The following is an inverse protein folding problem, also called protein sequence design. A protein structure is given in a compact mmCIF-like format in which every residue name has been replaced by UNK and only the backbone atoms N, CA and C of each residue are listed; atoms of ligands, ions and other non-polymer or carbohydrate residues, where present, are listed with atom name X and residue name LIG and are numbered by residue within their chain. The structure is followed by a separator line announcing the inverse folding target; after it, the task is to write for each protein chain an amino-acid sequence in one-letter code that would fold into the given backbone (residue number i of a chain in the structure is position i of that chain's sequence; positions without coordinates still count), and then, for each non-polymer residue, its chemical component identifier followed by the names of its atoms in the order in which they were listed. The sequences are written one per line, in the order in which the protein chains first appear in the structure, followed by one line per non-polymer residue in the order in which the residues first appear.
data_IF_925045076270
#
_entry.id   IF_925045076270
#
_cell.length_a   1.000
_cell.length_b   1.000
_cell.length_c   1.000
_cell.angle_alpha   90.00
_cell.angle_beta   90.00
_cell.angle_gamma   90.00
#
_symmetry.space_group_name_H-M   'P 1'
#
loop_
_entity.id
_entity.type
_entity.pdbx_description
1 polymer ?
#
# COMPACT_ATOMS: atom_id res chain seq x y z
N UNK A 1 -5.03 34.51 -7.27
CA UNK A 1 -4.26 33.03 -6.65
C UNK A 1 -5.06 32.49 -5.73
N UNK A 2 -5.90 33.36 -4.55
CA UNK A 2 -6.85 32.48 -3.83
C UNK A 2 -7.73 32.09 -4.12
N UNK A 3 -8.42 31.95 -5.03
CA UNK A 3 -9.61 31.13 -5.93
C UNK A 3 -9.15 29.13 -6.07
N UNK A 4 -8.03 29.46 -6.20
CA UNK A 4 -7.65 27.90 -7.10
C UNK A 4 -7.36 26.70 -5.55
N UNK A 5 -7.37 27.88 -4.34
CA UNK A 5 -6.89 26.51 -3.24
C UNK A 5 -7.99 25.86 -2.84
N UNK A 6 -9.06 26.79 -3.26
CA UNK A 6 -11.03 26.24 -2.40
C UNK A 6 -11.57 24.73 -3.11
N UNK A 7 -11.07 24.63 -4.54
CA UNK A 7 -11.82 23.50 -5.39
C UNK A 7 -10.51 22.58 -5.92
N UNK A 8 -9.16 22.79 -5.73
CA UNK A 8 -7.76 21.87 -5.75
C UNK A 8 -7.01 21.31 -5.09
N UNK A 9 -6.54 20.26 -4.19
CA UNK A 9 -5.33 19.98 -3.64
C UNK A 9 -4.24 19.36 -4.86
N UNK A 10 -3.01 20.02 -4.00
CA UNK A 10 -1.97 19.44 -5.55
C UNK A 10 -0.66 18.96 -4.39
N UNK A 11 0.15 18.03 -4.95
CA UNK A 11 1.55 17.35 -4.66
C UNK A 11 2.15 17.86 -5.63
N UNK A 12 3.56 18.42 -5.34
CA UNK A 12 4.61 18.18 -6.54
C UNK A 12 5.37 17.40 -6.39
N UNK A 13 5.60 17.03 -7.64
CA UNK A 13 6.43 15.61 -7.93
C UNK A 13 7.66 15.66 -7.46
N UNK A 14 8.26 17.43 -8.02
CA UNK A 14 9.53 17.29 -8.55
C UNK A 14 10.06 18.43 -7.19
N UNK A 15 10.61 17.68 -6.43
CA UNK A 15 11.42 18.27 -5.31
C UNK A 15 12.95 18.11 -6.34
N UNK A 16 12.89 19.64 -6.72
CA UNK A 16 14.97 19.87 -7.25
C UNK A 16 16.07 19.77 -6.03
N UNK A 17 15.72 19.39 -5.03
CA UNK A 17 16.98 19.13 -4.11
C UNK A 17 17.27 17.36 -3.85
N UNK A 18 18.17 17.01 -5.26
CA UNK A 18 18.79 16.19 -4.83
C UNK A 18 19.88 15.52 -3.58
N UNK A 19 19.92 16.54 -2.68
CA UNK A 19 20.24 16.69 -1.69
C UNK A 19 18.96 15.94 -0.34
N UNK A 20 19.34 14.97 0.20
CA UNK A 20 18.61 14.18 1.44
C UNK A 20 16.88 14.30 1.29
N UNK A 21 15.90 13.69 0.42
CA UNK A 21 14.56 12.94 0.95
C UNK A 21 14.68 11.72 0.41
N UNK A 22 13.42 10.81 0.74
CA UNK A 22 13.09 9.64 0.24
C UNK A 22 12.42 9.33 -0.90
N UNK A 23 13.53 8.22 -2.20
CA UNK A 23 13.37 8.35 -2.95
C UNK A 23 11.57 7.44 -3.76
N UNK A 24 10.78 7.59 -2.46
CA UNK A 24 9.53 7.12 -2.47
C UNK A 24 8.20 7.93 -2.90
N UNK A 25 8.71 9.66 -2.29
CA UNK A 25 8.12 9.96 -2.51
C UNK A 25 7.95 11.04 -3.64
N UNK A 26 9.17 10.70 -4.83
CA UNK A 26 9.37 11.34 -5.93
C UNK A 26 8.33 10.90 -7.11
N UNK A 27 7.40 10.46 -6.98
CA UNK A 27 6.50 9.52 -7.43
C UNK A 27 4.88 9.00 -7.05
N UNK A 28 5.01 10.06 -5.86
CA UNK A 28 3.36 10.06 -5.21
C UNK A 28 2.54 10.33 -6.07
N UNK A 29 2.57 11.50 -6.89
CA UNK A 29 1.46 12.26 -7.89
C UNK A 29 1.39 10.96 -9.01
N UNK A 30 1.90 10.98 -9.51
CA UNK A 30 2.02 9.75 -10.35
C UNK A 30 1.22 8.72 -10.12
N UNK A 31 1.06 7.71 -8.66
CA UNK A 31 0.27 6.88 -7.94
C UNK A 31 -0.76 7.85 -7.87
N UNK A 32 -1.15 8.89 -7.63
CA UNK A 32 -2.64 9.59 -6.98
C UNK A 32 -3.62 9.73 -8.36
N UNK A 33 -2.60 10.07 -9.42
CA UNK A 33 -3.16 9.95 -11.08
C UNK A 33 -3.48 8.52 -11.50
N UNK A 34 -2.82 7.30 -11.01
CA UNK A 34 -3.03 6.07 -11.05
C UNK A 34 -4.57 5.58 -10.26
N UNK A 35 -4.48 5.64 -9.31
CA UNK A 35 -5.30 6.02 -8.03
C UNK A 35 -6.71 5.74 -9.37
N UNK A 36 -6.83 7.15 -9.39
CA UNK A 36 -8.54 8.00 -10.17
C UNK A 36 -8.65 7.04 -11.77
N UNK A 37 -7.71 6.87 -12.35
CA UNK A 37 -7.56 5.74 -13.39
C UNK A 37 -8.15 4.31 -12.80
N UNK A 38 -7.70 3.85 -12.12
CA UNK A 38 -8.16 2.80 -11.66
C UNK A 38 -9.38 2.46 -11.28
N UNK A 39 -10.12 4.00 -10.44
CA UNK A 39 -11.26 3.81 -9.88
C UNK A 39 -12.55 3.89 -11.33
N UNK A 40 -13.10 2.40 -11.61
CA UNK A 40 -13.68 2.11 -13.22
C UNK A 40 -14.90 2.66 -12.65
N UNK A 41 -15.69 3.93 -13.32
CA UNK A 41 -16.81 4.90 -13.10
C UNK A 41 -16.77 5.63 -12.28
N UNK A 42 -15.93 5.72 -11.31
CA UNK A 42 -15.80 6.25 -9.97
C UNK A 42 -16.24 5.80 -9.00
N UNK A 43 -16.32 4.13 -9.41
CA UNK A 43 -16.97 3.28 -8.12
C UNK A 43 -17.03 3.23 -6.65
N UNK A 44 -15.24 3.73 -6.11
CA UNK A 44 -14.95 3.96 -5.24
C UNK A 44 -14.86 5.74 -4.59
N UNK A 45 -15.11 6.21 -5.81
CA UNK A 45 -15.55 7.51 -5.53
C UNK A 45 -13.84 8.40 -5.12
N UNK A 46 -12.67 8.06 -6.24
CA UNK A 46 -11.46 8.91 -5.98
C UNK A 46 -11.82 10.09 -6.81
N UNK A 47 -11.84 11.17 -6.39
CA UNK A 47 -12.06 12.31 -6.54
C UNK A 47 -11.07 12.61 -7.84
N UNK A 48 -11.47 13.26 -8.83
CA UNK A 48 -11.35 13.85 -10.01
C UNK A 48 -9.65 14.09 -10.05
N UNK A 49 -8.32 13.33 -10.40
CA UNK A 49 -6.72 13.62 -10.40
C UNK A 49 -6.22 13.85 -11.72
N UNK A 50 -5.72 14.66 -12.17
CA UNK A 50 -4.51 15.21 -13.19
C UNK A 50 -3.49 15.03 -12.78
N UNK A 51 -2.54 14.83 -13.68
CA UNK A 51 -1.05 15.28 -13.96
C UNK A 51 -1.11 16.72 -14.55
N UNK A 52 -0.12 17.79 -13.82
CA UNK A 52 -0.25 19.03 -14.46
C UNK A 52 1.30 19.64 -14.26
N UNK A 53 1.73 20.72 -15.66
CA UNK A 53 2.98 21.31 -15.30
C UNK A 53 2.44 22.67 -14.92
N UNK A 54 3.07 22.63 -14.05
CA UNK A 54 3.25 24.13 -13.63
C UNK A 54 3.72 24.99 -13.33
N UNK A 55 3.87 26.24 -13.74
CA UNK A 55 5.00 27.29 -13.99
C UNK A 55 5.15 27.98 -12.64
N UNK A 56 6.21 27.89 -12.31
CA UNK A 56 7.09 29.16 -10.81
C UNK A 56 7.51 30.32 -11.15
N UNK A 57 6.71 30.99 -12.01
CA UNK A 57 6.21 32.56 -12.48
C UNK A 57 5.59 33.18 -11.70
N UNK A 58 5.18 32.35 -10.30
CA UNK A 58 4.43 33.26 -9.62
C UNK A 58 5.61 33.13 -7.91
N UNK A 59 6.55 32.65 -8.02
CA UNK A 59 6.87 32.33 -6.87
C UNK A 59 8.83 33.24 -6.79
N UNK A 60 9.25 33.60 -8.24
CA UNK A 60 10.44 34.16 -8.99
C UNK A 60 10.61 35.92 -8.13
N UNK A 61 11.63 36.24 -7.27
CA UNK A 61 11.84 37.61 -7.34
C UNK A 61 12.35 38.18 -7.98
N UNK A 62 12.47 38.91 -8.67
CA UNK A 62 12.68 39.43 -9.90
C UNK A 62 14.25 39.97 -9.69
N UNK A 63 14.85 38.79 -10.09
CA UNK A 63 16.57 39.01 -10.18
C UNK A 63 16.74 38.79 -11.74
N UNK A 64 18.01 39.70 -12.17
CA UNK A 64 18.29 40.18 -13.54
C UNK A 64 18.79 39.08 -14.24
N UNK A 65 18.97 37.91 -13.80
CA UNK A 65 19.13 36.70 -14.65
C UNK A 65 18.00 36.22 -15.62
N UNK A 66 17.81 36.55 -16.98
CA UNK A 66 17.05 36.17 -17.66
C UNK A 66 16.29 34.20 -17.96
N UNK A 67 15.97 33.43 -16.84
CA UNK A 67 15.96 32.46 -16.82
C UNK A 67 14.49 31.42 -17.11
N UNK A 68 14.58 31.00 -17.94
CA UNK A 68 13.10 30.21 -18.88
C UNK A 68 12.18 30.04 -17.49
N UNK A 69 11.06 30.13 -17.33
CA UNK A 69 10.24 29.67 -16.47
C UNK A 69 10.63 28.33 -16.15
N UNK A 70 11.13 27.79 -14.69
CA UNK A 70 11.15 26.81 -14.14
C UNK A 70 9.55 25.86 -14.39
N UNK A 71 9.25 24.97 -15.30
CA UNK A 71 8.41 24.07 -14.59
C UNK A 71 8.35 22.47 -14.04
N UNK A 72 7.34 22.76 -13.11
CA UNK A 72 7.52 20.97 -12.49
C UNK A 72 6.05 20.57 -12.34
N UNK A 73 6.22 19.39 -12.44
CA UNK A 73 5.14 18.23 -12.42
C UNK A 73 4.24 18.29 -11.00
N UNK A 74 3.54 18.35 -11.02
CA UNK A 74 2.06 17.98 -10.08
C UNK A 74 1.52 17.32 -10.06
N UNK A 75 0.66 16.60 -9.09
CA UNK A 75 -0.38 16.09 -9.22
C UNK A 75 -1.61 17.12 -8.84
N UNK A 76 -2.86 17.44 -9.19
CA UNK A 76 -3.98 18.07 -8.47
C UNK A 76 -5.21 17.11 -8.72
N UNK A 77 -5.45 16.81 -7.52
CA UNK A 77 -6.78 16.20 -7.21
C UNK A 77 -7.91 17.34 -7.34
N UNK A 78 -9.41 16.93 -7.36
CA UNK A 78 -10.24 18.35 -6.56
C UNK A 78 -10.70 17.74 -5.60
N UNK A 79 -10.30 19.01 -4.60
CA UNK A 79 -11.38 19.47 -3.56
C UNK A 79 -12.54 18.44 -3.00
N UNK A 80 -12.60 17.84 -1.84
CA UNK A 80 -13.72 17.07 -1.79
C UNK A 80 -14.20 18.12 -0.69
N UNK A 81 -15.76 18.79 -0.50
CA UNK A 81 -15.63 19.86 0.88
C UNK A 81 -16.16 18.25 1.72
N UNK A 82 -15.77 18.66 2.77
CA UNK A 82 -15.91 17.39 4.09
C UNK A 82 -16.10 18.49 5.20
N UNK A 83 -16.19 18.02 6.60
CA UNK A 83 -16.25 18.17 7.48
C UNK A 83 -15.08 17.28 8.74
N UNK A 84 -15.51 15.88 8.27
CA UNK A 84 -14.81 14.96 9.44
C UNK A 84 -13.80 14.10 8.27
N UNK A 85 -12.58 13.43 8.79
CA UNK A 85 -12.30 11.85 8.70
C UNK A 85 -12.64 10.92 9.20
N UNK A 86 -12.64 10.31 8.99
CA UNK A 86 -12.94 9.26 9.21
C UNK A 86 -12.82 8.49 10.78
N UNK A 87 -12.09 9.09 11.23
CA UNK A 87 -11.08 8.95 13.02
C UNK A 87 -12.07 10.28 13.95
N UNK A 88 -12.26 10.84 12.75
CA UNK A 88 -13.54 11.40 13.95
C UNK A 88 -14.86 11.07 14.12
N UNK A 89 -14.79 10.02 13.65
CA UNK A 89 -16.69 9.25 13.48
C UNK A 89 -16.41 8.00 13.67
N UNK A 90 -17.19 6.81 14.42
CA UNK A 90 -16.75 5.49 14.93
C UNK A 90 -17.73 4.51 14.10
N UNK A 91 -16.76 3.60 13.05
CA UNK A 91 -16.94 3.03 12.24
C UNK A 91 -18.51 2.13 11.88
N UNK A 92 -19.16 2.05 13.11
CA UNK A 92 -20.83 1.82 13.36
C UNK A 92 -21.50 3.03 12.19
N UNK A 93 -20.99 4.07 11.91
CA UNK A 93 -21.71 5.25 11.31
C UNK A 93 -21.49 5.32 9.81
N UNK A 94 -20.45 4.32 9.48
CA UNK A 94 -20.36 3.91 8.00
C UNK A 94 -20.89 3.32 7.40
N UNK A 95 -21.19 3.41 5.87
CA UNK A 95 -21.69 2.81 4.92
C UNK A 95 -21.37 1.51 4.63
N UNK A 96 -21.70 0.33 4.59
CA UNK A 96 -21.13 -0.65 4.44
C UNK A 96 -20.68 -0.79 2.97
N UNK A 97 -21.41 -0.37 2.00
CA UNK A 97 -21.02 -0.31 0.25
C UNK A 97 -19.45 0.57 0.22
N UNK A 98 -19.94 2.18 0.92
CA UNK A 98 -18.43 2.91 0.76
C UNK A 98 -17.43 2.37 1.53
N UNK A 99 -17.23 1.43 2.56
CA UNK A 99 -16.35 0.74 3.04
C UNK A 99 -15.84 -0.36 2.17
N UNK A 100 -16.52 -0.94 1.27
CA UNK A 100 -16.32 -2.41 0.58
C UNK A 100 -15.82 -1.78 -0.80
N UNK A 101 -15.96 -0.43 -1.30
CA UNK A 101 -15.33 0.00 -2.53
C UNK A 101 -14.21 0.49 -2.18
N UNK A 102 -13.79 1.45 -1.07
CA UNK A 102 -12.81 1.44 -0.67
C UNK A 102 -11.84 0.27 -0.74
N UNK A 103 -12.26 -0.99 -0.54
CA UNK A 103 -11.78 -1.60 0.17
C UNK A 103 -10.67 -2.54 -1.24
N UNK A 104 -11.80 -2.62 -1.74
CA UNK A 104 -11.63 -3.23 -3.43
C UNK A 104 -10.83 -2.34 -3.62
N UNK A 105 -10.42 -0.96 -4.18
CA UNK A 105 -9.92 0.02 -4.80
C UNK A 105 -8.11 -0.50 -4.07
N UNK A 106 -8.05 -0.37 -2.41
CA UNK A 106 -7.12 -0.28 -2.04
C UNK A 106 -6.11 -1.98 -1.83
N UNK A 107 -7.17 -2.56 -1.66
CA UNK A 107 -6.70 -4.42 -2.51
C UNK A 107 -5.82 -4.57 -3.84
N UNK A 108 -6.85 -3.91 -4.99
CA UNK A 108 -6.17 -3.81 -5.96
C UNK A 108 -4.74 -2.42 -6.20
N UNK A 109 -4.72 -1.81 -5.63
CA UNK A 109 -3.09 -0.85 -5.31
C UNK A 109 -2.23 -1.28 -4.79
N UNK A 110 -2.64 -2.15 -3.94
CA UNK A 110 -1.84 -2.57 -2.64
C UNK A 110 -1.49 -1.59 -1.64
N UNK A 111 -2.31 -0.91 -1.35
CA UNK A 111 -2.44 0.69 -0.44
C UNK A 111 -1.52 0.51 0.81
N UNK A 112 -0.47 0.92 1.05
CA UNK A 112 -0.01 0.79 2.15
C UNK A 112 0.26 2.06 3.11
N UNK A 113 -0.87 2.93 3.32
CA UNK A 113 -0.91 4.07 4.00
C UNK A 113 -2.39 4.08 3.94
N UNK A 114 -3.25 2.68 4.00
CA UNK A 114 -5.08 3.42 4.08
C UNK A 114 -5.29 4.05 5.97
N UNK A 115 -5.13 5.01 6.28
CA UNK A 115 -5.20 5.49 7.02
C UNK A 115 -7.15 6.26 7.85
N UNK A 116 -7.33 6.45 8.78
CA UNK A 116 -8.51 7.23 9.14
C UNK A 116 -8.40 8.50 8.12
N UNK A 117 -7.61 9.18 8.53
CA UNK A 117 -7.15 10.34 8.10
C UNK A 117 -7.17 10.40 6.09
N UNK A 118 -7.25 9.25 5.50
CA UNK A 118 -7.29 9.43 4.37
C UNK A 118 -8.72 9.00 3.81
N UNK A 119 -9.32 8.76 4.71
CA UNK A 119 -10.87 8.60 4.37
C UNK A 119 -12.30 9.82 4.83
N UNK A 120 -12.45 10.61 3.39
CA UNK A 120 -13.39 11.69 3.92
C UNK A 120 -15.05 11.13 4.33
N UNK A 121 -15.30 11.76 5.31
CA UNK A 121 -16.86 11.70 5.22
C UNK A 121 -17.84 13.03 4.64
N UNK A 122 -18.35 12.27 3.89
CA UNK A 122 -19.26 12.83 2.73
C UNK A 122 -20.35 14.12 3.78
N UNK A 123 -19.94 15.78 3.26
CA UNK A 123 -20.60 16.33 3.92
C UNK A 123 -22.09 16.54 3.91
N UNK A 124 -22.84 15.99 2.68
CA UNK A 124 -24.07 15.55 3.08
C UNK A 124 -24.56 14.77 4.11
N UNK A 125 -23.84 13.73 4.96
CA UNK A 125 -24.31 13.66 6.29
C UNK A 125 -24.40 14.23 7.42
N UNK A 126 -23.40 15.28 7.54
CA UNK A 126 -23.73 16.32 8.50
C UNK A 126 -25.46 17.10 8.73
N UNK A 127 -25.77 17.52 7.14
CA UNK A 127 -27.10 18.13 6.92
C UNK A 127 -28.48 16.95 7.45
N UNK A 128 -27.89 15.70 6.95
CA UNK A 128 -28.95 14.64 6.86
C UNK A 128 -29.02 13.96 8.88
N UNK A 129 -28.21 14.07 9.48
CA UNK A 129 -28.39 14.05 10.83
C UNK A 129 -29.16 14.61 11.22
N UNK A 130 -29.74 16.19 11.24
CA UNK A 130 -30.77 16.65 11.35
C UNK A 130 -32.01 15.80 11.52
N UNK A 131 -32.01 15.14 10.59
CA UNK A 131 -33.21 14.48 10.10
C UNK A 131 -33.34 13.46 10.79
N UNK A 132 -34.25 12.66 11.58
CA UNK A 132 -34.79 11.80 12.44
C UNK A 132 -34.74 10.02 11.45
N UNK A 133 -33.66 9.34 11.15
CA UNK A 133 -32.75 8.10 10.79
C UNK A 133 -31.17 8.19 10.93
N UNK A 134 -30.99 6.72 11.17
CA UNK A 134 -30.37 5.92 10.97
C UNK A 134 -29.11 5.68 9.85
N UNK A 135 -29.00 7.07 9.27
CA UNK A 135 -28.46 7.40 7.61
C UNK A 135 -26.91 6.80 8.50
N UNK A 136 -26.54 6.38 6.86
CA UNK A 136 -24.77 5.86 7.56
C UNK A 136 -24.10 7.14 6.37
N UNK A 137 -23.23 7.25 6.81
CA UNK A 137 -21.95 8.14 5.99
C UNK A 137 -21.62 7.46 4.91
N UNK A 138 -21.60 8.14 3.78
CA UNK A 138 -20.98 7.84 2.76
C UNK A 138 -19.36 8.25 2.56
N UNK A 139 -18.59 7.85 2.11
CA UNK A 139 -16.66 8.03 2.58
C UNK A 139 -15.95 8.08 1.04
N UNK A 140 -15.32 9.23 1.04
CA UNK A 140 -14.82 9.15 -0.23
C UNK A 140 -13.00 9.24 0.56
N UNK A 141 -12.27 8.10 -0.61
CA UNK A 141 -10.94 8.09 -0.48
C UNK A 141 -10.12 8.81 -1.00
N UNK A 142 -9.35 9.56 -0.45
CA UNK A 142 -8.15 10.61 -0.61
C UNK A 142 -6.46 10.12 -0.32
N UNK A 143 -5.67 10.94 -0.84
CA UNK A 143 -4.47 10.54 -0.71
C UNK A 143 -3.61 8.93 -1.29
N UNK A 144 -3.32 9.02 -1.85
CA UNK A 144 -2.79 7.19 -2.77
C UNK A 144 -1.55 7.84 -2.57
N UNK A 145 -0.81 8.47 -2.29
CA UNK A 145 0.45 8.92 -2.89
C UNK A 145 1.70 7.81 -2.19
N UNK A 146 1.20 6.69 -1.46
CA UNK A 146 1.66 5.63 -1.18
C UNK A 146 1.02 4.54 -1.42
N UNK A 147 0.74 4.20 -2.37
CA UNK A 147 -0.21 2.88 -2.93
C UNK A 147 0.96 2.57 -4.56
N UNK A 148 0.33 1.42 -5.02
CA UNK A 148 1.42 0.83 -5.54
C UNK A 148 2.83 1.08 -5.85
N UNK A 149 3.58 0.00 -4.99
CA UNK A 149 4.63 0.29 -4.17
C UNK A 149 5.49 -0.63 -5.18
N UNK A 150 6.73 -0.60 -5.25
CA UNK A 150 7.78 -1.58 -6.15
C UNK A 150 8.23 -3.20 -5.83
N UNK A 151 7.60 -3.12 -4.88
CA UNK A 151 7.40 -4.70 -3.99
C UNK A 151 6.48 -5.00 -3.29
N UNK A 152 6.51 -6.29 -3.01
CA UNK A 152 5.44 -6.98 -2.94
C UNK A 152 5.56 -6.24 -0.76
N UNK A 153 5.04 -5.16 -0.29
CA UNK A 153 5.29 -4.30 1.13
C UNK A 153 3.70 -5.09 2.01
N UNK A 154 4.15 -4.60 3.14
CA UNK A 154 2.64 -5.30 4.10
C UNK A 154 1.66 -3.94 3.87
N UNK A 155 1.04 -4.10 3.12
CA UNK A 155 -0.34 -2.77 3.21
C UNK A 155 -0.98 -2.72 4.70
N UNK A 156 -1.39 -1.34 4.69
CA UNK A 156 -1.59 -0.52 6.09
C UNK A 156 -3.63 -0.45 5.50
N UNK A 157 -4.38 -1.01 6.14
CA UNK A 157 -5.62 -1.56 6.13
C UNK A 157 -6.48 -0.76 6.75
N UNK A 158 -6.75 0.21 7.58
CA UNK A 158 -7.56 0.51 8.21
C UNK A 158 -9.54 0.21 8.64
N UNK A 159 -9.72 -0.25 7.31
CA UNK A 159 -10.96 -0.46 7.21
C UNK A 159 -10.83 -2.15 7.63
N UNK A 160 -9.73 -2.72 7.52
CA UNK A 160 -9.76 -4.19 8.25
C UNK A 160 -10.48 -4.35 9.72
N UNK A 161 -10.66 -3.80 10.07
CA UNK A 161 -10.71 -3.73 11.80
C UNK A 161 -12.41 -3.42 11.87
N UNK A 162 -12.59 -2.84 10.90
CA UNK A 162 -14.48 -2.24 10.85
C UNK A 162 -15.37 -3.64 10.65
N UNK A 163 -16.43 -3.07 11.42
CA UNK A 163 -17.68 -4.56 11.44
C UNK A 163 -17.82 -4.43 9.85
N UNK A 164 -17.79 -3.43 9.09
CA UNK A 164 -18.82 -3.33 7.62
C UNK A 164 -17.33 -4.58 6.50
N UNK A 165 -16.52 -5.01 7.17
CA UNK A 165 -15.15 -5.71 6.56
C UNK A 165 -15.76 -6.85 6.28
N UNK A 166 -16.36 -7.20 7.74
CA UNK A 166 -16.95 -8.16 7.93
C UNK A 166 -18.07 -9.26 6.82
N UNK A 167 -18.40 -8.42 6.41
CA UNK A 167 -20.00 -8.44 5.67
C UNK A 167 -19.51 -8.69 4.24
N UNK A 168 -20.38 -9.91 3.55
CA UNK A 168 -20.36 -10.40 2.38
C UNK A 168 -20.39 -9.08 1.68
N UNK A 169 -19.72 -9.29 0.31
CA UNK A 169 -19.50 -8.50 -0.97
C UNK A 169 -21.41 -9.10 -1.41
N UNK A 170 -21.91 -7.50 -1.95
CA UNK A 170 -23.45 -7.17 -2.45
C UNK A 170 -23.39 -8.30 -3.81
N UNK A 171 -23.99 -8.09 -4.30
CA UNK A 171 -24.23 -8.68 -6.26
C UNK A 171 -23.50 -7.33 -6.84
N UNK A 172 -23.94 -6.16 -6.53
CA UNK A 172 -22.84 -5.12 -7.53
C UNK A 172 -21.58 -4.67 -7.02
N UNK A 173 -21.17 -5.23 -6.19
CA UNK A 173 -19.61 -5.20 -5.86
C UNK A 173 -18.92 -6.80 -6.63
N UNK A 174 -19.49 -7.60 -6.82
CA UNK A 174 -19.34 -9.14 -7.50
C UNK A 174 -19.04 -8.62 -8.53
N UNK A 175 -20.23 -8.07 -9.28
CA UNK A 175 -20.49 -7.60 -10.62
C UNK A 175 -19.39 -6.36 -11.05
N UNK A 176 -18.77 -5.94 -10.10
CA UNK A 176 -17.59 -4.68 -10.47
C UNK A 176 -16.52 -5.84 -10.38
N UNK A 177 -16.32 -6.32 -9.38
CA UNK A 177 -15.01 -7.14 -8.94
C UNK A 177 -14.66 -8.08 -10.58
N UNK A 178 -15.78 -8.89 -10.85
CA UNK A 178 -16.31 -9.93 -12.04
C UNK A 178 -15.54 -9.06 -13.34
N UNK A 179 -15.92 -7.68 -13.43
CA UNK A 179 -15.71 -6.81 -14.43
C UNK A 179 -14.15 -6.22 -14.64
N UNK A 180 -13.47 -6.38 -13.38
CA UNK A 180 -12.16 -5.35 -14.09
C UNK A 180 -11.34 -6.68 -15.20
N UNK A 181 -10.39 -5.90 -15.93
CA UNK A 181 -9.07 -6.73 -16.43
C UNK A 181 -8.08 -6.07 -15.77
N UNK A 182 -7.15 -6.86 -15.27
CA UNK A 182 -5.62 -6.11 -14.85
C UNK A 182 -4.83 -6.08 -16.07
N UNK A 183 -5.27 -6.66 -17.17
CA UNK A 183 -3.78 -6.34 -18.53
C UNK A 183 -4.52 -5.43 -19.24
N UNK A 184 -5.53 -4.66 -19.37
CA UNK A 184 -6.06 -3.42 -19.96
C UNK A 184 -5.57 -2.42 -18.63
N UNK A 185 -5.97 -2.87 -17.65
CA UNK A 185 -5.59 -1.70 -17.05
C UNK A 185 -3.92 -0.94 -16.66
N UNK A 186 -3.26 -2.27 -17.13
CA UNK A 186 -1.78 -2.18 -17.09
C UNK A 186 -1.45 -1.89 -18.39
N UNK A 187 -2.20 -1.99 -19.21
CA UNK A 187 -2.20 -1.09 -20.57
C UNK A 187 -2.35 0.08 -20.51
N UNK A 188 -3.39 0.49 -19.97
CA UNK A 188 -3.84 1.93 -19.66
C UNK A 188 -2.53 2.66 -18.85
N UNK A 189 -2.49 1.98 -17.80
CA UNK A 189 -1.10 2.75 -17.19
C UNK A 189 0.10 2.72 -17.82
N UNK A 190 0.67 1.99 -18.57
CA UNK A 190 1.97 2.06 -19.95
C UNK A 190 1.51 3.23 -20.12
N UNK A 191 0.25 3.40 -20.79
CA UNK A 191 0.20 4.65 -22.35
C UNK A 191 -0.11 6.28 -21.12
N UNK A 192 -0.73 6.02 -19.93
CA UNK A 192 -0.88 7.23 -19.32
C UNK A 192 0.16 7.71 -18.51
N UNK A 193 0.75 6.77 -17.98
CA UNK A 193 1.95 7.22 -16.48
C UNK A 193 3.15 6.30 -16.83
N UNK A 194 3.49 6.57 -18.16
CA UNK A 194 5.07 6.03 -18.73
C UNK A 194 6.01 6.35 -17.36
N UNK A 195 5.81 7.36 -16.28
CA UNK A 195 6.62 7.38 -15.16
C UNK A 195 6.68 6.41 -13.96
N UNK A 196 5.59 5.67 -13.91
CA UNK A 196 5.13 4.77 -13.58
C UNK A 196 5.91 3.35 -13.72
N UNK A 197 6.97 2.67 -12.45
CA UNK A 197 7.56 1.52 -13.01
C UNK A 197 6.61 -0.09 -13.23
N UNK A 198 7.01 -1.03 -13.77
CA UNK A 198 6.93 -1.95 -14.69
C UNK A 198 6.69 -3.02 -13.13
N UNK A 199 7.54 -2.58 -12.23
CA UNK A 199 7.03 -3.61 -10.83
C UNK A 199 5.70 -3.37 -9.75
N UNK A 200 5.64 -1.76 -10.27
CA UNK A 200 3.72 -2.01 -9.13
C UNK A 200 2.82 -2.49 -10.37
N UNK A 201 3.12 -1.49 -11.66
CA UNK A 201 2.26 -2.27 -12.70
C UNK A 201 1.55 -3.91 -12.32
N UNK A 202 3.28 -4.81 -12.36
CA UNK A 202 2.63 -5.95 -12.03
C UNK A 202 2.08 -6.27 -10.73
N UNK A 203 2.30 -5.63 -9.11
CA UNK A 203 1.83 -5.73 -8.35
C UNK A 203 0.31 -5.35 -8.49
N UNK A 204 0.52 -4.37 -9.45
CA UNK A 204 -1.49 -4.19 -9.71
C UNK A 204 -2.44 -5.44 -10.03
N UNK A 205 -1.22 -5.65 -11.22
CA UNK A 205 -1.86 -7.26 -11.86
C UNK A 205 -2.54 -8.30 -10.78
N UNK A 206 -1.11 -8.66 -9.98
CA UNK A 206 -1.52 -9.41 -8.96
C UNK A 206 -2.20 -9.69 -8.06
N UNK A 207 -2.65 -8.06 -7.47
CA UNK A 207 -3.33 -7.75 -6.58
C UNK A 207 -4.94 -8.33 -7.41
N UNK A 208 -4.95 -7.17 -8.18
CA UNK A 208 -6.18 -7.78 -9.04
C UNK A 208 -6.83 -8.85 -9.32
N UNK A 209 -5.96 -10.10 -9.66
CA UNK A 209 -6.10 -11.58 -9.77
C UNK A 209 -6.82 -12.16 -8.61
N UNK A 210 -5.81 -11.70 -7.26
CA UNK A 210 -6.05 -12.35 -6.41
C UNK A 210 -7.48 -11.68 -5.56
N UNK A 211 -8.01 -10.42 -5.49
CA UNK A 211 -9.02 -9.99 -5.35
C UNK A 211 -10.22 -11.05 -6.54
N UNK A 212 -10.53 -11.20 -7.59
CA UNK A 212 -11.25 -11.68 -8.09
C UNK A 212 -11.21 -12.86 -8.32
N UNK A 213 -9.88 -13.66 -7.66
CA UNK A 213 -10.13 -15.14 -7.49
C UNK A 213 -10.68 -15.20 -5.75
N UNK A 214 -10.52 -14.57 -5.21
CA UNK A 214 -10.91 -14.24 -3.56
C UNK A 214 -12.56 -13.96 -3.59
N UNK A 215 -12.93 -13.24 -4.34
CA UNK A 215 -14.51 -13.01 -4.68
C UNK A 215 -15.06 -14.10 -5.32
N UNK A 216 -14.99 -14.99 -6.17
CA UNK A 216 -15.74 -15.80 -6.69
C UNK A 216 -15.55 -17.09 -5.90
N UNK A 217 -14.61 -17.20 -4.19
CA UNK A 217 -14.57 -18.28 -3.17
C UNK A 217 -15.49 -17.30 -2.08
N UNK A 218 -15.98 -16.79 -2.53
CA UNK A 218 -17.11 -15.93 -1.49
C UNK A 218 -16.42 -15.10 -0.46
N UNK A 219 -14.91 -14.80 -0.17
CA UNK A 219 -14.43 -14.38 0.61
C UNK A 219 -14.94 -12.88 0.91
N UNK A 220 -14.87 -12.14 1.87
CA UNK A 220 -15.18 -10.87 2.33
C UNK A 220 -14.05 -10.05 2.35
N UNK A 221 -14.14 -9.00 2.46
CA UNK A 221 -13.47 -7.56 2.10
C UNK A 221 -12.45 -8.24 3.46
N UNK A 222 -12.60 -8.39 4.65
CA UNK A 222 -11.78 -8.63 5.90
C UNK A 222 -11.08 -10.09 5.62
N UNK A 223 -11.53 -11.01 4.71
CA UNK A 223 -11.06 -12.22 4.54
C UNK A 223 -9.36 -12.09 3.80
N UNK A 224 -9.92 -11.39 2.89
CA UNK A 224 -9.04 -10.62 1.35
C UNK A 224 -7.92 -9.50 2.39
N UNK A 225 -8.20 -8.83 2.74
CA UNK A 225 -7.62 -7.61 3.40
C UNK A 225 -6.38 -8.63 4.70
N UNK A 226 -6.99 -9.21 5.16
CA UNK A 226 -6.10 -10.10 6.13
C UNK A 226 -5.15 -11.23 5.34
N UNK A 227 -5.35 -12.10 4.48
CA UNK A 227 -4.64 -12.59 3.45
C UNK A 227 -3.51 -11.72 2.84
N UNK A 228 -3.33 -10.58 2.42
CA UNK A 228 -2.43 -9.17 2.31
C UNK A 228 -1.78 -9.12 3.23
N UNK A 229 -2.01 -8.72 4.36
CA UNK A 229 -1.38 -8.07 5.21
C UNK A 229 -0.45 -9.36 5.96
N UNK A 230 0.67 -8.92 6.55
CA UNK A 230 1.62 -9.68 7.57
C UNK A 230 1.00 -10.16 9.05
N UNK A 231 1.19 -11.19 9.20
CA UNK A 231 1.19 -11.31 10.62
C UNK A 231 1.88 -12.21 11.11
N UNK A 232 2.86 -11.67 12.53
CA UNK A 232 3.94 -11.82 13.02
C UNK A 232 3.90 -13.38 13.20
N UNK A 233 4.10 -14.46 13.21
CA UNK A 233 4.27 -15.52 13.23
C UNK A 233 5.63 -16.45 13.89
N UNK A 234 6.19 -16.90 14.96
CA UNK A 234 7.59 -17.56 15.15
C UNK A 234 8.67 -16.92 14.76
N UNK A 235 8.62 -15.46 14.89
CA UNK A 235 9.80 -14.69 14.91
C UNK A 235 9.94 -13.90 13.03
N UNK A 236 8.99 -14.54 12.40
CA UNK A 236 9.01 -14.42 10.82
C UNK A 236 7.72 -13.34 10.78
N UNK A 237 8.11 -12.98 9.74
CA UNK A 237 6.41 -11.69 9.34
C UNK A 237 6.10 -11.91 7.42
N UNK A 238 4.88 -12.67 7.30
CA UNK A 238 4.65 -13.13 5.98
C UNK A 238 2.98 -13.07 5.76
N UNK A 239 2.53 -12.46 4.71
CA UNK A 239 1.17 -12.69 3.98
C UNK A 239 0.97 -13.75 3.86
N UNK A 240 -0.47 -14.18 3.82
CA UNK A 240 -0.79 -15.67 2.73
C UNK A 240 -0.53 -15.62 0.95
N UNK A 241 -1.00 -14.23 0.71
CA UNK A 241 0.19 -13.27 -0.54
C UNK A 241 1.24 -13.37 -0.64
N UNK A 242 2.26 -12.98 0.10
CA UNK A 242 3.71 -13.56 -0.24
C UNK A 242 4.07 -14.77 -0.13
N UNK A 243 3.33 -15.65 0.59
CA UNK A 243 3.76 -17.06 0.69
C UNK A 243 3.46 -17.93 -0.92
N UNK A 244 2.37 -17.16 -1.25
CA UNK A 244 2.11 -18.26 -2.07
C UNK A 244 2.85 -17.61 -3.52
N UNK A 245 3.44 -16.51 -3.44
CA UNK A 245 4.26 -15.89 -4.75
C UNK A 245 5.22 -16.39 -4.15
N UNK A 246 5.89 -16.40 -3.02
CA UNK A 246 7.20 -17.39 -3.39
C UNK A 246 7.26 -18.85 -3.22
N UNK A 247 6.15 -19.67 -3.62
CA UNK A 247 5.85 -20.71 -3.87
C UNK A 247 5.85 -21.06 -5.31
N UNK A 248 6.01 -20.02 -6.07
CA UNK A 248 5.25 -20.25 -7.21
C UNK A 248 6.53 -19.60 -7.84
N UNK A 249 7.76 -18.53 -7.49
CA UNK A 249 8.83 -18.25 -8.08
C UNK A 249 9.40 -19.66 -7.78
N UNK A 250 9.62 -20.60 -6.54
CA UNK A 250 10.15 -21.29 -6.57
C UNK A 250 10.08 -22.71 -6.85
N UNK A 251 8.95 -22.91 -7.52
CA UNK A 251 8.38 -23.66 -8.65
C UNK A 251 8.71 -23.49 -9.83
N UNK A 252 8.98 -22.22 -10.26
CA UNK A 252 9.21 -21.65 -11.69
C UNK A 252 10.92 -21.93 -12.32
N UNK A 253 11.72 -21.34 -10.84
CA UNK A 253 12.96 -21.58 -11.02
C UNK A 253 13.70 -22.82 -10.85
N UNK A 254 12.99 -23.82 -11.10
CA UNK A 254 13.03 -25.68 -11.08
C UNK A 254 13.82 -25.84 -10.28
N UNK A 255 14.12 -25.20 -8.75
CA UNK A 255 15.21 -25.63 -7.71
C UNK A 255 14.02 -24.97 -6.45
N UNK A 256 13.76 -26.54 -6.02
CA UNK A 256 14.41 -27.24 -4.54
C UNK A 256 14.45 -28.43 -5.61
N UNK A 257 15.97 -28.75 -6.11
CA UNK A 257 16.20 -30.15 -6.29
C UNK A 257 17.68 -29.94 -5.78
N UNK A 258 17.70 -30.73 -4.40
CA UNK A 258 18.62 -31.41 -3.45
C UNK A 258 18.70 -30.87 -2.57
N UNK A 259 18.37 -29.55 -1.63
CA UNK A 259 19.07 -29.69 -0.55
C UNK A 259 17.89 -28.91 0.58
N UNK A 260 17.03 -29.78 1.27
CA UNK A 260 17.60 -29.72 2.47
C UNK A 260 17.56 -31.11 3.48
N UNK A 261 17.20 -32.40 3.05
CA UNK A 261 17.35 -33.91 3.97
C UNK A 261 16.43 -33.59 4.71
N UNK A 262 15.48 -33.10 4.40
CA UNK A 262 14.91 -32.70 5.95
C UNK A 262 13.02 -33.40 5.51
N UNK A 263 12.99 -34.33 6.55
CA UNK A 263 11.87 -35.16 6.23
C UNK A 263 10.85 -34.57 6.38
N UNK A 264 9.82 -35.33 5.37
CA UNK A 264 8.37 -34.57 5.14
C UNK A 264 7.41 -34.61 6.27
N UNK A 265 7.95 -35.29 7.34
CA UNK A 265 7.15 -34.77 8.81
C UNK A 265 7.26 -33.69 9.30
N UNK A 266 8.05 -32.69 9.08
CA UNK A 266 8.44 -31.50 9.28
C UNK A 266 7.45 -30.20 9.28
N UNK A 267 6.96 -30.52 8.01
CA UNK A 267 5.59 -29.84 7.66
C UNK A 267 4.79 -30.01 7.85
N UNK A 268 4.29 -31.36 8.20
CA UNK A 268 2.90 -31.59 9.06
C UNK A 268 3.20 -31.69 10.49
N UNK A 269 3.80 -31.14 10.96
CA UNK A 269 4.95 -30.68 12.46
C UNK A 269 4.02 -29.03 12.66
N UNK A 270 3.95 -28.16 11.30
CA UNK A 270 4.20 -26.86 11.68
C UNK A 270 2.59 -26.83 11.03
N UNK A 271 1.82 -27.79 10.20
CA UNK A 271 0.56 -27.10 9.99
C UNK A 271 -0.08 -27.82 11.12
N UNK A 272 0.21 -28.52 12.21
CA UNK A 272 -0.46 -29.44 13.56
C UNK A 272 -0.47 -28.48 14.56
N UNK A 273 0.75 -27.84 15.10
CA UNK A 273 0.51 -26.56 15.88
C UNK A 273 -0.41 -25.04 15.94
N UNK A 274 -0.23 -24.80 14.71
CA UNK A 274 -1.32 -23.66 14.33
C UNK A 274 -2.92 -24.06 15.19
N UNK A 275 -3.21 -25.54 15.28
CA UNK A 275 -4.48 -25.82 16.48
C UNK A 275 -4.39 -25.51 17.91
N UNK A 276 -3.44 -24.93 18.17
CA UNK A 276 -3.65 -24.42 19.61
C UNK A 276 -2.65 -22.90 20.00
N UNK A 277 -3.40 -22.26 20.24
CA UNK A 277 -3.86 -21.30 21.28
C UNK A 277 -4.62 -19.58 21.20
N UNK A 278 -5.66 -19.15 21.28
CA UNK A 278 -5.99 -18.77 22.62
C UNK A 278 -6.19 -17.28 22.41
N UNK A 279 -7.02 -16.16 22.68
CA UNK A 279 -7.26 -15.13 22.24
C UNK A 279 -6.74 -13.87 22.08
N UNK A 280 -6.62 -12.91 20.97
CA UNK A 280 -6.14 -11.64 20.55
C UNK A 280 -5.79 -10.73 21.09
N UNK A 281 -4.45 -10.55 21.21
CA UNK A 281 -3.84 -9.25 22.37
C UNK A 281 -3.87 -7.71 21.44
N UNK A 282 -4.04 -6.99 22.42
CA UNK A 282 -4.26 -5.70 22.61
C UNK A 282 -3.51 -5.00 21.38
N UNK A 283 -3.42 -3.91 21.31
CA UNK A 283 -3.46 -3.46 20.42
C UNK A 283 -2.36 -2.34 21.00
N UNK A 284 -0.60 -2.26 19.81
CA UNK A 284 0.38 -1.40 20.45
C UNK A 284 0.35 -0.13 20.68
N UNK A 285 0.20 0.31 22.04
CA UNK A 285 0.47 1.96 22.42
C UNK A 285 1.74 2.19 21.94
N UNK A 286 1.91 2.94 21.07
CA UNK A 286 2.95 4.33 20.55
C UNK A 286 2.98 4.50 19.45
N UNK A 287 2.41 5.39 18.91
CA UNK A 287 2.59 5.94 17.72
C UNK A 287 2.41 7.75 18.18
N UNK A 288 3.25 8.88 18.90
CA UNK A 288 2.92 10.07 19.53
C UNK A 288 2.29 10.88 18.10
N UNK A 289 1.21 11.31 18.30
CA UNK A 289 0.62 12.44 17.31
C UNK A 289 1.83 13.21 16.90
N UNK A 290 1.81 13.33 15.44
CA UNK A 290 2.57 14.56 14.87
C UNK A 290 1.12 15.45 14.60
N UNK A 291 1.13 16.24 15.66
CA UNK A 291 0.12 17.14 15.19
C UNK A 291 0.72 18.36 14.20
N UNK A 292 -0.08 18.12 12.95
CA UNK A 292 -0.22 19.48 12.13
C UNK A 292 -1.21 20.67 12.46
N UNK A 293 -0.47 21.06 13.06
CA UNK A 293 -0.97 22.77 13.26
C UNK A 293 -0.69 23.52 11.96
N UNK A 294 -1.78 23.69 11.40
CA UNK A 294 -2.18 24.84 10.43
C UNK A 294 -2.19 26.32 11.64
N UNK A 295 -1.49 26.99 11.44
CA UNK A 295 -1.87 28.75 11.72
C UNK A 295 -1.10 29.54 10.52
N UNK A 296 -1.90 30.14 10.23
CA UNK A 296 -1.62 31.35 9.44
C UNK A 296 -1.75 32.81 10.70
N UNK A 297 -0.73 33.88 10.69
CA UNK A 297 -0.46 35.27 11.17
C UNK A 297 -0.57 34.96 12.47
N UNK A 298 0.87 35.76 12.61
CA UNK A 298 0.83 37.34 13.28
C UNK A 298 2.35 37.79 12.92
N UNK A 299 2.72 38.98 12.97
CA UNK A 299 3.89 39.91 13.00
C UNK A 299 4.24 40.11 14.30
N UNK A 300 5.62 39.58 14.78
CA UNK A 300 6.40 41.01 15.47
C UNK A 300 7.84 40.56 15.69
N UNK A 301 8.54 41.74 15.17
CA UNK A 301 10.22 42.11 15.39
C UNK A 301 10.96 41.54 16.45
N UNK A 302 12.01 41.13 16.46
CA UNK A 302 13.19 41.15 16.77
C UNK A 302 14.68 40.57 17.10
N UNK A 303 16.24 40.63 17.09
CA UNK A 303 16.99 40.68 16.34
C UNK A 303 17.63 39.31 16.63
N UNK A 304 19.01 39.12 15.76
CA UNK A 304 19.64 37.96 15.89
C UNK A 304 20.48 37.73 17.02
N UNK A 305 20.68 36.26 17.01
CA UNK A 305 21.81 35.70 17.60
C UNK A 305 22.21 34.24 17.32
N UNK A 306 23.45 34.34 17.45
CA UNK A 306 24.48 33.15 16.95
C UNK A 306 24.60 32.03 17.64
N UNK A 307 25.05 31.17 17.37
CA UNK A 307 25.65 29.69 18.46
C UNK A 307 26.15 29.01 17.59
N UNK A 308 27.41 28.84 18.02
CA UNK A 308 28.90 28.38 17.56
C UNK A 308 28.70 27.21 17.67
N UNK A 309 29.42 26.28 16.52
CA UNK A 309 30.03 24.97 16.77
C UNK A 309 31.09 24.51 17.87
N UNK A 310 31.14 23.45 18.55
CA UNK A 310 31.86 22.80 18.47
C UNK A 310 32.01 21.01 17.94
N UNK A 311 33.63 20.94 17.85
CA UNK A 311 34.26 19.55 17.19
C UNK A 311 34.93 19.00 18.45
N UNK A 312 34.92 17.77 18.61
CA UNK A 312 36.20 17.19 19.53
C UNK A 312 36.72 16.13 18.63
N UNK A 313 38.22 16.22 18.58
CA UNK A 313 39.24 15.71 18.16
C UNK A 313 39.63 14.40 19.41
N UNK A 314 40.37 13.52 19.18
CA UNK A 314 41.45 12.79 19.57
C UNK A 314 42.04 11.14 18.80
N UNK A 315 43.25 10.96 18.58
CA UNK A 315 43.68 10.18 17.39
C UNK A 315 44.75 9.25 18.27
N UNK A 316 45.76 8.78 17.59
CA UNK A 316 45.78 7.27 16.66
C UNK A 316 47.20 6.19 17.74
N UNK A 317 47.27 5.41 17.09
CA UNK A 317 48.53 4.72 17.21
C UNK A 317 48.41 2.86 17.50
N UNK A 318 48.86 2.03 16.33
CA UNK A 318 50.07 1.84 15.46
C UNK A 318 50.00 0.28 14.91
N UNK A 319 50.75 0.07 14.40
CA UNK A 319 51.43 -1.30 13.27
C UNK A 319 51.08 -2.60 13.80
N UNK A 320 51.37 -3.48 13.19
CA UNK A 320 51.85 -4.03 11.87
C UNK A 320 51.51 -5.79 11.64
N UNK A 321 52.04 -5.88 10.40
CA UNK A 321 52.59 -7.54 9.84
C UNK A 321 51.51 -7.78 8.38
N UNK A 322 52.32 -8.43 7.01
CA UNK A 322 52.49 -9.23 6.62
C UNK A 322 51.58 -10.13 6.15
N UNK A 323 51.20 -10.31 4.66
CA UNK A 323 51.78 -11.44 3.34
C UNK A 323 50.34 -11.35 2.48
N UNK A 324 50.97 -11.40 1.10
CA UNK A 324 50.29 -11.51 -0.08
C UNK A 324 49.59 -13.69 -0.24
N UNK A 325 48.23 -14.00 -0.23
CA UNK A 325 48.21 -14.76 -2.11
C UNK A 325 47.09 -14.22 -2.98
N UNK A 326 47.49 -14.27 -4.05
CA UNK A 326 46.84 -13.73 -4.93
C UNK A 326 45.67 -15.03 -5.42
N UNK A 327 44.49 -15.08 -5.21
CA UNK A 327 43.62 -15.67 -5.63
C UNK A 327 42.20 -15.27 -6.27
N UNK A 328 42.08 -15.86 -7.78
CA UNK A 328 41.64 -15.23 -8.68
C UNK A 328 40.29 -15.48 -8.50
N UNK A 329 39.50 -14.21 -8.54
CA UNK A 329 38.22 -13.68 -8.28
C UNK A 329 37.52 -14.16 -9.41
N UNK A 330 36.57 -15.47 -9.50
CA UNK A 330 36.02 -16.04 -10.30
C UNK A 330 34.42 -15.02 -9.89
N UNK A 331 33.84 -13.84 -10.72
CA UNK A 331 32.58 -13.44 -10.38
C UNK A 331 31.28 -13.85 -10.19
N UNK A 332 31.03 -14.74 -8.94
CA UNK A 332 29.48 -15.20 -8.51
C UNK A 332 28.73 -14.07 -8.11
N UNK A 333 28.48 -13.50 -9.32
CA UNK A 333 27.01 -12.75 -9.11
C UNK A 333 26.33 -13.01 -8.39
N UNK A 334 26.66 -12.70 -7.02
CA UNK A 334 24.80 -12.73 -5.93
C UNK A 334 23.75 -14.03 -6.37
N UNK A 335 24.45 -14.80 -5.56
CA UNK A 335 23.74 -16.17 -4.74
C UNK A 335 22.50 -15.11 -3.42
N UNK A 336 21.17 -15.54 -4.40
CA UNK A 336 20.17 -14.70 -3.79
C UNK A 336 20.29 -14.72 -2.40
N UNK A 337 20.52 -13.77 -1.83
CA UNK A 337 20.74 -13.09 -0.67
C UNK A 337 19.05 -12.95 0.27
N UNK A 338 18.85 -13.39 1.47
CA UNK A 338 17.66 -13.03 2.00
C UNK A 338 16.98 -11.28 2.05
N UNK A 339 16.38 -11.38 0.43
CA UNK A 339 16.03 -10.38 0.75
C UNK A 339 14.47 -10.22 1.59
N UNK A 340 14.32 -9.63 2.46
CA UNK A 340 13.01 -8.97 3.19
C UNK A 340 11.77 -8.68 2.57
N UNK A 341 11.69 -8.25 1.33
CA UNK A 341 10.77 -8.22 0.49
C UNK A 341 10.77 -8.64 -1.40
N UNK A 342 9.46 -9.37 -1.40
CA UNK A 342 9.56 -9.54 -2.97
C UNK A 342 9.27 -8.43 -3.87
N UNK A 343 10.10 -8.94 -5.01
CA UNK A 343 9.89 -7.95 -6.40
C UNK A 343 10.07 -8.59 -7.37
N UNK A 344 8.83 -8.22 -8.21
CA UNK A 344 9.00 -8.74 -9.87
C UNK A 344 9.62 -7.96 -10.73
N UNK A 345 10.64 -6.64 -10.52
CA UNK A 345 11.10 -5.94 -11.16
C UNK A 345 12.37 -6.61 -12.36
N UNK A 346 12.78 -7.42 -11.59
CA UNK A 346 13.67 -8.39 -12.41
C UNK A 346 13.35 -9.65 -13.31
N UNK A 347 12.23 -9.89 -13.25
CA UNK A 347 11.32 -11.24 -14.02
C UNK A 347 11.47 -10.33 -15.55
N UNK A 348 12.16 -11.12 -16.87
CA UNK A 348 11.51 -11.04 -17.81
C UNK A 348 10.00 -11.37 -18.20
N UNK A 349 9.55 -10.53 -19.36
CA UNK A 349 7.97 -11.01 -19.92
C UNK A 349 7.87 -12.16 -19.53
N UNK A 350 8.32 -12.75 -20.32
CA UNK A 350 8.01 -14.57 -20.50
C UNK A 350 8.10 -15.19 -18.93
N UNK A 351 9.07 -14.99 -18.17
CA UNK A 351 9.03 -15.23 -16.67
C UNK A 351 8.19 -14.43 -16.14
N UNK A 352 7.51 -13.26 -16.35
CA UNK A 352 6.38 -12.61 -15.50
C UNK A 352 4.96 -13.53 -16.33
N UNK A 353 5.03 -14.16 -17.48
CA UNK A 353 3.64 -14.46 -18.02
C UNK A 353 3.43 -15.95 -17.47
N UNK A 354 4.94 -16.59 -17.20
CA UNK A 354 4.39 -18.18 -16.44
C UNK A 354 4.21 -18.01 -15.09
N UNK A 355 4.72 -16.86 -14.07
CA UNK A 355 4.48 -16.65 -12.87
C UNK A 355 3.01 -16.48 -12.52
N UNK A 356 2.25 -15.56 -13.86
CA UNK A 356 1.26 -14.99 -13.43
C UNK A 356 0.28 -16.66 -14.11
N UNK A 357 0.06 -17.55 -14.79
CA UNK A 357 -0.35 -18.41 -15.18
C UNK A 357 -0.40 -18.98 -13.82
N UNK A 358 1.09 -19.68 -13.59
CA UNK A 358 1.27 -20.67 -12.03
C UNK A 358 0.50 -20.05 -10.45
N UNK A 359 0.38 -18.85 -10.61
CA UNK A 359 -0.28 -17.91 -9.97
C UNK A 359 -1.53 -18.45 -9.57
N UNK A 360 -2.30 -18.28 -10.91
CA UNK A 360 -3.50 -18.25 -10.74
C UNK A 360 -4.54 -19.81 -10.46
N UNK A 361 -3.02 -20.89 -10.77
CA UNK A 361 -3.47 -22.33 -10.74
C UNK A 361 -3.26 -22.57 -9.20
N UNK A 362 -3.17 -22.58 -8.77
CA UNK A 362 -2.38 -22.58 -7.52
C UNK A 362 -3.41 -21.72 -6.59
N UNK A 363 -4.09 -21.05 -6.82
CA UNK A 363 -5.55 -19.97 -6.03
C UNK A 363 -6.54 -20.91 -5.02
N UNK A 364 -7.40 -21.62 -6.20
CA UNK A 364 -8.41 -22.54 -5.90
C UNK A 364 -7.99 -23.44 -4.49
N UNK A 365 -6.67 -24.13 -4.87
CA UNK A 365 -6.39 -24.89 -3.63
C UNK A 365 -6.09 -24.05 -2.06
N UNK A 366 -5.21 -23.10 -1.99
CA UNK A 366 -4.83 -22.26 -1.38
C UNK A 366 -6.34 -22.09 -0.67
N UNK A 367 -7.06 -21.32 -1.60
CA UNK A 367 -8.23 -20.73 -0.77
C UNK A 367 -9.69 -21.77 -0.39
N UNK A 368 -9.35 -22.98 -0.80
CA UNK A 368 -10.40 -24.26 -0.46
C UNK A 368 -9.65 -24.31 0.74
N UNK A 369 -8.45 -24.64 1.48
CA UNK A 369 -7.64 -24.93 2.51
C UNK A 369 -7.99 -23.68 3.38
N UNK A 370 -7.97 -22.26 3.05
CA UNK A 370 -8.37 -21.40 4.11
C UNK A 370 -9.57 -21.11 4.41
N UNK A 371 -10.23 -22.12 3.69
CA UNK A 371 -12.06 -21.86 4.05
C UNK A 371 -12.14 -22.83 5.25
N UNK A 372 -11.26 -24.24 5.04
CA UNK A 372 -11.77 -25.17 5.80
C UNK A 372 -11.37 -25.17 7.05
N UNK A 373 -9.86 -24.08 6.94
CA UNK A 373 -9.53 -23.42 8.61
C UNK A 373 -10.45 -22.58 8.91
N UNK A 374 -10.80 -21.65 8.25
CA UNK A 374 -11.80 -20.55 8.62
C UNK A 374 -13.36 -21.58 10.05
N UNK A 375 -13.76 -22.82 8.79
CA UNK A 375 -14.99 -23.35 9.44
C UNK A 375 -14.48 -24.08 10.88
N UNK A 376 -13.21 -24.83 10.59
CA UNK A 376 -12.90 -25.96 11.77
C UNK A 376 -12.90 -24.45 13.30
N UNK A 377 -11.97 -23.35 13.03
CA UNK A 377 -11.65 -22.57 13.85
C UNK A 377 -13.58 -21.73 14.42
N UNK A 378 -14.17 -21.98 13.84
CA UNK A 378 -15.25 -21.66 14.20
C UNK A 378 -16.35 -22.51 14.92
N UNK A 379 -16.08 -23.65 14.41
CA UNK A 379 -16.59 -25.14 15.30
C UNK A 379 -16.07 -24.92 16.82
N UNK A 380 -14.85 -25.05 16.99
CA UNK A 380 -13.64 -24.86 18.33
C UNK A 380 -14.12 -23.98 19.02
N UNK A 381 -14.39 -22.62 18.90
CA UNK A 381 -14.91 -21.69 19.48
C UNK A 381 -16.39 -21.80 20.07
N UNK A 382 -17.23 -22.49 19.16
CA UNK A 382 -18.59 -22.81 19.54
C UNK A 382 -18.72 -24.08 20.16
N UNK A 383 -17.41 -25.23 20.21
CA UNK A 383 -17.79 -26.41 21.14
C UNK A 383 -17.08 -26.39 22.70
N UNK A 384 -16.13 -24.98 22.52
CA UNK A 384 -16.31 -24.42 24.51
C UNK A 384 -16.76 -23.52 24.81
N UNK A 385 -18.04 -23.29 24.54
CA UNK A 385 -19.33 -22.29 25.09
C UNK A 385 -20.56 -23.17 25.76
N UNK A 386 -20.48 -24.94 25.13
CA UNK A 386 -21.02 -25.65 26.20
C UNK A 386 -20.24 -25.92 26.94
#
# INVERSE_FOLDING_TARGET
MQFFFNIYIYKIIDRLDRTMCNKYNDRAGVREVAAYLLDHGGFSGVPPTVLVKVSEAAFQIPTSSSSAPRHRIASIQRFVPHEFDSGDLGPSRFSISSVHRIGILDIRLLNIDRHTGNILVNKSYSKQKNSSNDVKAELVPIDHGLCLPEVLDDPYFEWLHWPQATVPFSDYELEYIGSLDPFNDASLLRSELPLLKESSIRIMILCTLFLKHAATTKFCLEDIGDMMTQRFCNGASSSVLEHICRKVINIIDGRYLAEAGMDVEEIERVESQTRNIGLPPKPPKKYALIRSTSMFSAYENDGPHEMEEKEERADPLSMMGNSLTKSVSFSVSDLTSHTKYLSFKEMSDEEWEKFIKRFEEILPEFFEERKNLKISSSISKFGSKL
#
